data_IF_264890050718
#
_entry.id   IF_264890050718
#
_cell.length_a   1.000
_cell.length_b   1.000
_cell.length_c   1.000
_cell.angle_alpha   90.00
_cell.angle_beta   90.00
_cell.angle_gamma   90.00
#
_symmetry.space_group_name_H-M   'P 1'
#
loop_
_entity.id
_entity.type
_entity.pdbx_description
1 polymer ?
#
# COMPACT_ATOMS: atom_id res chain seq x y z
N UNK A 1 36.65 27.37 9.25
CA UNK A 1 36.01 28.06 8.57
C UNK A 1 34.81 26.84 8.66
N UNK A 2 33.09 27.68 9.00
CA UNK A 2 32.03 27.20 9.25
C UNK A 2 31.45 27.33 7.91
N UNK A 3 31.12 25.97 7.78
CA UNK A 3 30.31 25.96 6.14
C UNK A 3 28.33 26.47 6.78
N UNK A 4 28.18 27.22 6.91
CA UNK A 4 26.62 27.95 6.60
C UNK A 4 26.12 27.46 6.10
N UNK A 5 25.43 26.05 6.12
CA UNK A 5 24.41 25.12 5.15
C UNK A 5 22.98 26.31 5.25
N UNK A 6 22.95 27.20 4.34
CA UNK A 6 21.58 28.09 4.05
C UNK A 6 20.44 27.14 3.78
N UNK A 7 20.12 27.09 4.81
CA UNK A 7 18.01 26.71 5.17
C UNK A 7 17.72 26.90 3.60
N UNK A 8 16.66 26.29 2.78
CA UNK A 8 16.12 26.74 1.59
C UNK A 8 15.29 27.55 1.67
N UNK A 9 15.15 28.96 0.89
CA UNK A 9 14.10 29.54 1.10
C UNK A 9 12.64 29.22 1.26
N UNK A 10 11.20 29.85 1.83
CA UNK A 10 10.64 29.54 1.09
C UNK A 10 9.67 29.77 0.36
N UNK A 11 10.74 30.47 -1.18
CA UNK A 11 10.08 30.08 -2.15
C UNK A 11 10.89 28.50 -3.26
N UNK A 12 12.14 28.55 -2.65
CA UNK A 12 12.23 27.27 -2.75
C UNK A 12 11.69 25.83 -2.36
N UNK A 13 11.24 25.82 -0.99
CA UNK A 13 10.58 24.71 -0.69
C UNK A 13 9.32 24.88 -1.68
N UNK A 14 8.36 25.42 -2.11
CA UNK A 14 7.37 25.61 -2.91
C UNK A 14 7.58 25.49 -4.12
N UNK A 15 8.52 25.57 -4.75
CA UNK A 15 8.99 25.38 -5.99
C UNK A 15 9.31 23.85 -6.38
N UNK A 16 9.99 23.38 -5.07
CA UNK A 16 10.44 21.68 -4.89
C UNK A 16 9.30 21.24 -4.41
N UNK A 17 8.39 21.86 -3.91
CA UNK A 17 7.02 20.84 -3.86
C UNK A 17 5.94 21.01 -4.74
N UNK A 18 5.89 21.46 -5.55
CA UNK A 18 5.22 21.52 -6.73
C UNK A 18 5.82 20.61 -7.99
N UNK A 19 7.32 20.89 -8.09
CA UNK A 19 7.78 20.23 -9.06
C UNK A 19 7.62 18.42 -8.64
N UNK A 20 7.60 18.07 -7.17
CA UNK A 20 7.28 16.69 -6.84
C UNK A 20 5.67 16.67 -7.01
N UNK A 21 4.70 17.11 -6.88
CA UNK A 21 3.06 17.08 -7.18
C UNK A 21 2.94 16.60 -8.78
N UNK A 22 3.78 17.51 -9.48
CA UNK A 22 4.15 17.24 -11.04
C UNK A 22 3.86 15.71 -11.29
N UNK A 23 5.17 15.46 -10.89
CA UNK A 23 6.05 14.47 -10.75
C UNK A 23 5.12 13.19 -10.29
N UNK A 24 4.22 13.38 -9.59
CA UNK A 24 3.76 11.88 -8.96
C UNK A 24 2.24 12.46 -9.91
N UNK A 25 1.90 12.94 -10.62
CA UNK A 25 0.48 13.36 -11.79
C UNK A 25 1.23 12.73 -13.14
N UNK A 26 2.16 12.78 -13.46
CA UNK A 26 2.50 12.24 -14.43
C UNK A 26 2.88 10.49 -14.50
N UNK A 27 3.32 9.97 -13.41
CA UNK A 27 3.24 8.68 -12.96
C UNK A 27 1.73 8.49 -12.99
N UNK A 28 0.86 9.00 -12.07
CA UNK A 28 -0.82 8.48 -11.48
C UNK A 28 -1.30 8.74 -13.45
N UNK A 29 -1.01 9.35 -14.23
CA UNK A 29 -1.81 9.95 -15.24
C UNK A 29 -3.11 10.72 -15.39
N UNK A 30 -3.02 11.50 -13.90
CA UNK A 30 -3.92 12.37 -13.37
C UNK A 30 -3.64 13.79 -12.99
N UNK A 31 -3.83 14.75 -13.78
CA UNK A 31 -3.29 16.38 -13.19
C UNK A 31 -4.61 17.03 -12.96
N UNK A 32 -4.53 17.33 -11.81
CA UNK A 32 -5.42 18.04 -10.79
C UNK A 32 -5.79 19.38 -11.66
N UNK A 33 -6.96 19.49 -11.43
CA UNK A 33 -7.62 21.28 -11.38
C UNK A 33 -7.34 22.11 -10.67
N UNK A 34 -7.30 21.17 -9.09
CA UNK A 34 -7.30 21.90 -8.07
C UNK A 34 -5.83 21.06 -7.02
N UNK A 35 -5.02 21.54 -7.58
CA UNK A 35 -3.45 21.12 -6.56
C UNK A 35 -3.95 21.11 -5.30
N UNK A 36 -4.80 21.95 -4.34
CA UNK A 36 -4.95 21.58 -3.04
C UNK A 36 -5.64 20.28 -2.66
N UNK A 37 -6.52 19.18 -3.89
CA UNK A 37 -6.62 18.19 -3.05
C UNK A 37 -5.50 17.48 -2.77
N UNK A 38 -4.62 17.44 -4.17
CA UNK A 38 -3.41 16.19 -4.20
C UNK A 38 -2.58 16.41 -2.92
N UNK A 39 -2.31 17.73 -2.81
CA UNK A 39 -1.38 18.46 -1.55
C UNK A 39 -2.26 17.74 -0.43
N UNK A 40 -3.28 17.58 -0.44
CA UNK A 40 -3.90 17.74 1.36
C UNK A 40 -3.81 16.18 1.24
N UNK A 41 -3.75 15.42 -0.11
CA UNK A 41 -4.01 13.74 0.10
C UNK A 41 -2.72 13.24 0.27
N UNK A 42 -1.18 14.16 0.45
CA UNK A 42 -0.04 13.56 0.84
C UNK A 42 0.27 14.13 2.20
N UNK A 43 -0.40 15.02 2.72
CA UNK A 43 -0.68 15.34 4.08
C UNK A 43 -0.82 14.54 5.04
N UNK A 44 0.15 14.00 5.72
CA UNK A 44 -0.37 13.08 6.93
C UNK A 44 -0.40 14.17 8.24
N UNK A 45 -1.22 13.84 9.40
CA UNK A 45 -1.97 14.28 10.66
C UNK A 45 -0.36 14.74 11.18
N UNK A 46 0.76 13.94 10.78
CA UNK A 46 2.07 14.17 11.81
C UNK A 46 3.09 15.90 10.99
N UNK A 47 2.67 15.62 9.62
CA UNK A 47 3.27 17.14 8.98
C UNK A 47 2.53 18.43 9.71
N UNK A 48 1.21 18.28 9.31
CA UNK A 48 -0.02 18.98 9.63
C UNK A 48 0.05 19.59 11.02
N UNK A 49 0.24 18.68 11.98
CA UNK A 49 0.79 19.39 13.27
C UNK A 49 1.91 20.15 13.75
N UNK A 50 2.68 19.41 13.06
CA UNK A 50 4.27 20.34 12.89
C UNK A 50 3.86 21.52 12.10
N UNK A 51 3.25 21.93 10.94
CA UNK A 51 3.15 23.21 10.27
C UNK A 51 2.02 23.81 11.06
N UNK A 52 1.47 23.76 11.85
CA UNK A 52 -0.20 24.26 12.20
C UNK A 52 -1.18 24.24 11.03
N UNK A 53 -1.34 23.34 10.68
CA UNK A 53 -2.50 23.52 9.31
C UNK A 53 -3.84 23.39 10.20
N UNK A 54 -3.84 22.79 11.58
CA UNK A 54 -5.09 22.26 11.77
C UNK A 54 -5.50 20.82 11.94
N UNK A 55 -6.48 20.66 11.88
CA UNK A 55 -7.17 19.32 12.25
C UNK A 55 -7.44 19.11 10.95
N UNK A 56 -8.32 20.04 10.27
CA UNK A 56 -8.91 19.97 8.67
C UNK A 56 -7.62 19.42 7.35
N UNK A 57 -6.30 20.02 7.55
CA UNK A 57 -5.10 20.51 7.45
C UNK A 57 -4.32 18.96 7.04
N UNK A 58 -4.81 17.92 7.20
CA UNK A 58 -4.52 16.69 6.70
C UNK A 58 -5.23 15.69 5.58
N UNK A 59 -4.94 14.59 6.10
CA UNK A 59 -5.35 13.72 4.68
C UNK A 59 -6.52 12.68 5.36
N UNK A 60 -7.08 12.62 6.70
CA UNK A 60 -8.32 11.52 7.08
C UNK A 60 -9.38 11.85 6.37
N UNK A 61 -9.89 13.04 5.94
CA UNK A 61 -11.02 13.68 5.36
C UNK A 61 -11.08 12.95 4.03
N UNK A 62 -10.29 12.79 2.95
CA UNK A 62 -9.85 12.53 2.03
C UNK A 62 -9.51 11.25 2.12
N UNK A 63 -9.36 10.56 3.04
CA UNK A 63 -9.07 9.01 3.46
C UNK A 63 -10.85 8.17 3.98
N UNK A 64 -11.08 8.72 4.58
CA UNK A 64 -12.60 8.53 5.17
C UNK A 64 -13.53 8.59 3.46
N UNK A 65 -13.38 9.18 2.60
CA UNK A 65 -14.16 9.69 1.05
C UNK A 65 -13.42 8.53 0.28
N UNK A 66 -12.19 8.25 -0.12
CA UNK A 66 -12.07 7.54 -0.76
C UNK A 66 -12.16 6.12 -0.68
N UNK A 67 -11.72 5.36 0.92
CA UNK A 67 -12.56 4.33 1.70
C UNK A 67 -13.38 4.12 0.87
N UNK A 68 -14.67 4.91 0.51
CA UNK A 68 -15.80 4.60 0.40
C UNK A 68 -16.27 4.34 -1.00
N UNK A 69 -15.62 5.42 -1.73
CA UNK A 69 -15.15 5.57 -3.33
C UNK A 69 -15.15 3.89 -3.85
N UNK A 70 -13.13 3.41 -3.44
CA UNK A 70 -12.51 2.15 -3.28
C UNK A 70 -13.51 0.98 -3.57
N UNK A 71 -14.27 0.69 -2.42
CA UNK A 71 -15.17 0.04 -1.76
C UNK A 71 -16.45 -0.52 -3.17
N UNK A 72 -16.98 0.87 -3.49
CA UNK A 72 -17.93 0.85 -4.70
C UNK A 72 -17.33 0.54 -5.68
N UNK A 73 -16.29 1.58 -6.28
CA UNK A 73 -15.92 0.73 -7.17
C UNK A 73 -14.72 -0.62 -7.26
N UNK A 74 -14.74 -1.34 -6.65
CA UNK A 74 -14.32 -2.66 -6.43
C UNK A 74 -15.20 -3.70 -6.81
N UNK A 75 -16.21 -3.73 -5.72
CA UNK A 75 -17.72 -4.59 -5.96
C UNK A 75 -18.46 -4.24 -7.28
N UNK A 76 -18.36 -2.92 -7.87
CA UNK A 76 -18.73 -2.93 -9.12
C UNK A 76 -17.99 -3.60 -10.29
N UNK A 77 -16.54 -3.64 -9.93
CA UNK A 77 -15.34 -4.56 -10.54
C UNK A 77 -15.53 -6.29 -10.60
N UNK A 78 -15.71 -6.52 -8.93
CA UNK A 78 -15.84 -7.81 -9.07
C UNK A 78 -17.50 -8.01 -9.47
N UNK A 79 -17.90 -7.88 -8.95
CA UNK A 79 -19.49 -7.96 -9.61
C UNK A 79 -19.71 -8.27 -11.11
N UNK A 80 -18.88 -7.34 -11.97
CA UNK A 80 -19.01 -7.65 -13.50
C UNK A 80 -17.90 -8.94 -13.82
N UNK A 81 -17.16 -8.77 -12.98
CA UNK A 81 -15.92 -9.78 -13.71
C UNK A 81 -16.29 -11.21 -12.85
N UNK A 82 -16.63 -11.41 -12.32
CA UNK A 82 -17.25 -12.55 -11.31
C UNK A 82 -18.65 -12.87 -11.35
N UNK A 83 -19.34 -13.54 -12.42
CA UNK A 83 -20.78 -13.32 -12.62
C UNK A 83 -20.98 -14.54 -12.10
N UNK A 84 -20.55 -15.57 -11.58
CA UNK A 84 -20.77 -16.71 -11.34
C UNK A 84 -20.45 -17.11 -9.91
N UNK A 85 -19.94 -16.06 -9.25
CA UNK A 85 -19.49 -16.31 -7.62
C UNK A 85 -20.57 -15.69 -6.25
N UNK A 86 -20.30 -16.39 -5.76
CA UNK A 86 -21.45 -16.02 -4.33
C UNK A 86 -20.94 -14.66 -3.92
N UNK A 87 -21.73 -14.05 -3.03
CA UNK A 87 -22.08 -13.25 -2.96
C UNK A 87 -20.44 -13.05 -1.52
N UNK A 88 -20.60 -14.23 -0.35
CA UNK A 88 -19.45 -14.09 0.55
C UNK A 88 -18.06 -14.63 -0.22
N UNK A 89 -17.92 -14.61 -1.38
CA UNK A 89 -16.90 -14.96 -1.74
C UNK A 89 -16.46 -13.67 -2.46
N UNK A 90 -17.63 -12.92 -3.31
CA UNK A 90 -17.21 -11.70 -3.25
C UNK A 90 -16.30 -10.56 -2.59
N UNK A 91 -17.21 -10.57 -1.42
CA UNK A 91 -16.81 -10.15 -0.06
C UNK A 91 -15.00 -10.29 -0.15
N UNK A 92 -15.26 -11.82 0.43
CA UNK A 92 -13.75 -12.25 0.52
C UNK A 92 -13.10 -11.79 -0.25
N UNK A 93 -13.41 -11.69 -1.60
CA UNK A 93 -12.19 -11.40 -3.11
C UNK A 93 -11.72 -9.83 -2.38
N UNK A 94 -12.91 -8.86 -2.10
CA UNK A 94 -12.92 -7.48 -1.89
C UNK A 94 -11.83 -7.26 -0.57
N UNK A 95 -12.43 -7.87 -0.02
CA UNK A 95 -11.49 -7.23 1.65
C UNK A 95 -9.54 -7.83 0.94
N UNK A 96 -9.52 -8.61 0.39
CA UNK A 96 -8.71 -9.18 0.18
C UNK A 96 -7.63 -8.17 -0.76
N UNK A 97 -8.59 -7.72 -2.12
CA UNK A 97 -7.25 -6.64 -3.05
C UNK A 97 -7.84 -5.24 -1.92
N UNK A 98 -8.75 -5.08 -1.12
CA UNK A 98 -8.29 -3.18 -0.63
C UNK A 98 -8.06 -3.21 0.50
N UNK A 99 -7.85 -4.09 1.78
CA UNK A 99 -6.74 -4.12 2.75
C UNK A 99 -5.93 -3.32 2.75
N UNK A 100 -5.21 -2.99 4.25
CA UNK A 100 -3.80 -2.31 3.96
C UNK A 100 -2.60 -2.51 3.47
N UNK A 101 -2.40 -3.87 3.39
CA UNK A 101 -1.06 -4.59 2.81
C UNK A 101 -1.10 -4.80 1.28
N UNK A 102 -2.33 -4.96 1.28
CA UNK A 102 -2.80 -4.66 -0.40
C UNK A 102 -2.81 -3.42 -0.88
N UNK A 103 -3.13 -2.41 -0.66
CA UNK A 103 -3.34 -0.68 -0.56
C UNK A 103 -1.66 -0.34 -0.37
N UNK A 104 -0.94 -0.63 0.39
CA UNK A 104 0.29 -0.25 0.98
C UNK A 104 1.19 -0.67 -0.68
N UNK A 105 1.21 -1.70 -0.77
CA UNK A 105 1.46 -2.68 -1.63
C UNK A 105 1.90 -1.69 -3.44
N UNK A 106 0.36 -1.81 -3.53
CA UNK A 106 0.20 -0.81 -5.03
C UNK A 106 0.73 0.31 -4.82
N UNK A 107 0.45 1.32 -4.05
CA UNK A 107 1.30 2.25 -3.50
C UNK A 107 2.40 2.61 -3.93
N UNK A 108 3.44 0.99 -3.51
CA UNK A 108 4.96 1.33 -3.39
C UNK A 108 5.38 1.21 -4.98
N UNK A 109 4.18 -0.01 -5.87
CA UNK A 109 4.87 0.17 -7.03
C UNK A 109 4.49 1.59 -7.70
N UNK A 110 3.83 2.16 -7.82
CA UNK A 110 3.63 3.67 -8.35
C UNK A 110 4.30 4.83 -7.79
N UNK A 111 5.34 4.00 -6.52
CA UNK A 111 6.25 5.30 -5.71
C UNK A 111 5.96 6.45 -4.70
N UNK A 112 4.32 6.25 -4.41
CA UNK A 112 3.68 7.04 -3.51
C UNK A 112 4.39 7.45 -2.03
N UNK A 113 5.13 6.71 -1.45
CA UNK A 113 5.55 6.91 -0.32
C UNK A 113 6.49 7.98 -0.06
N UNK A 114 7.11 8.42 -1.05
CA UNK A 114 8.50 9.37 -1.50
C UNK A 114 7.81 10.96 -1.49
N UNK A 115 6.32 10.47 -1.96
CA UNK A 115 5.35 12.44 -2.22
C UNK A 115 5.25 12.50 -0.97
N UNK A 116 4.85 11.43 0.46
CA UNK A 116 4.06 11.91 1.15
C UNK A 116 4.99 12.76 2.33
N UNK A 117 4.61 13.93 2.92
CA UNK A 117 4.72 14.90 3.83
C UNK A 117 4.09 14.33 5.03
N UNK A 118 5.33 14.28 5.73
CA UNK A 118 5.03 13.53 7.00
C UNK A 118 5.96 14.59 7.77
N UNK A 119 5.78 14.75 9.37
CA UNK A 119 6.35 15.13 10.12
C UNK A 119 7.90 14.54 10.45
N UNK A 120 8.83 15.08 11.04
CA UNK A 120 10.53 15.09 10.92
C UNK A 120 10.81 13.81 11.60
N UNK A 121 9.67 13.33 13.18
CA UNK A 121 9.90 12.44 13.91
C UNK A 121 8.88 11.47 13.16
N UNK A 122 8.11 11.40 12.74
CA UNK A 122 7.47 10.29 11.43
C UNK A 122 7.84 10.03 10.72
N UNK A 123 8.82 10.77 10.15
CA UNK A 123 9.89 10.66 8.83
C UNK A 123 10.52 9.63 9.04
N UNK A 124 11.60 10.25 10.56
CA UNK A 124 12.42 9.46 11.31
C UNK A 124 12.61 8.25 11.64
N UNK A 125 11.00 7.73 11.81
CA UNK A 125 10.76 6.31 12.41
C UNK A 125 10.64 5.54 11.73
N UNK A 126 10.85 5.81 10.10
CA UNK A 126 10.66 5.12 9.00
C UNK A 126 8.81 5.13 8.28
N UNK A 127 8.16 6.17 8.66
CA UNK A 127 6.44 6.23 8.70
C UNK A 127 5.71 6.20 7.59
N UNK A 128 7.74 6.45 6.25
CA UNK A 128 7.02 6.09 4.56
C UNK A 128 6.82 4.84 4.28
N UNK A 129 7.50 3.88 5.21
CA UNK A 129 7.80 2.66 4.76
C UNK A 129 6.30 1.84 6.03
N UNK A 130 5.62 2.43 6.80
CA UNK A 130 4.21 1.99 7.34
C UNK A 130 3.46 1.59 6.44
N UNK A 131 2.85 0.43 6.06
CA UNK A 131 1.87 0.33 5.51
C UNK A 131 0.23 1.05 6.00
N UNK A 132 0.10 1.40 7.12
CA UNK A 132 -1.23 1.86 7.57
C UNK A 132 -1.16 3.56 6.92
N UNK A 133 0.09 4.00 7.33
CA UNK A 133 0.48 5.21 6.60
C UNK A 133 0.33 5.55 5.16
N UNK A 134 0.83 4.25 4.01
CA UNK A 134 0.81 4.62 2.85
C UNK A 134 -0.28 4.04 2.68
N UNK A 135 -1.33 3.05 2.56
CA UNK A 135 -3.18 2.83 2.97
C UNK A 135 -3.63 3.67 2.82
N UNK A 136 -3.45 4.74 3.63
CA UNK A 136 -4.94 5.85 4.23
C UNK A 136 -4.17 6.82 2.56
N UNK A 137 -3.04 7.22 2.63
CA UNK A 137 -1.99 8.23 1.67
C UNK A 137 -3.14 8.13 0.56
N UNK A 138 -3.10 6.53 0.44
CA UNK A 138 -3.65 5.97 -0.96
C UNK A 138 -4.91 6.26 -1.27
N UNK A 139 -5.90 5.45 -0.37
CA UNK A 139 -7.12 6.11 -0.31
C UNK A 139 -7.28 7.50 -0.05
N UNK A 140 -6.53 8.54 0.47
CA UNK A 140 -7.14 10.12 0.48
C UNK A 140 -6.82 10.57 -1.08
N UNK A 141 -5.99 9.92 -1.75
CA UNK A 141 -5.13 10.17 -3.31
C UNK A 141 -6.39 10.30 -3.79
N UNK A 142 -7.02 8.95 -3.74
CA UNK A 142 -7.81 8.35 -4.38
C UNK A 142 -9.27 9.26 -4.16
N UNK A 143 -9.86 10.04 -2.95
CA UNK A 143 -10.75 10.58 -2.44
C UNK A 143 -10.46 11.70 -3.18
N UNK A 144 -9.39 12.74 -3.55
CA UNK A 144 -8.99 13.56 -4.11
C UNK A 144 -9.07 13.71 -5.38
N UNK A 145 -8.53 12.54 -6.20
CA UNK A 145 -9.38 12.09 -7.95
C UNK A 145 -10.86 12.28 -7.85
N UNK A 146 -11.48 11.91 -7.36
CA UNK A 146 -12.59 11.82 -6.92
C UNK A 146 -13.38 13.26 -7.22
N UNK A 147 -12.89 13.83 -5.89
CA UNK A 147 -13.56 15.30 -5.37
C UNK A 147 -13.04 16.32 -6.76
N UNK A 148 -11.50 16.21 -7.57
CA UNK A 148 -11.89 16.69 -8.99
C UNK A 148 -11.78 16.70 -9.85
N UNK A 149 -12.21 14.75 -10.34
CA UNK A 149 -12.42 14.10 -11.67
C UNK A 149 -13.82 13.38 -11.59
N UNK A 150 -14.14 13.34 -10.31
CA UNK A 150 -15.92 12.46 -10.20
C UNK A 150 -15.29 11.09 -10.73
N UNK A 151 -16.39 10.29 -10.22
CA UNK A 151 -16.18 8.70 -10.54
C UNK A 151 -15.55 8.38 -11.44
N UNK A 152 -15.17 8.89 -13.33
CA UNK A 152 -14.66 8.27 -13.98
C UNK A 152 -13.53 8.24 -13.54
N UNK A 153 -12.81 8.87 -13.31
CA UNK A 153 -11.16 9.45 -13.21
C UNK A 153 -10.86 8.73 -12.16
N UNK A 154 -11.62 8.33 -10.92
CA UNK A 154 -11.45 7.85 -9.90
C UNK A 154 -11.51 6.12 -10.16
N UNK A 155 -12.26 6.09 -11.01
CA UNK A 155 -12.67 4.13 -11.35
C UNK A 155 -11.28 3.85 -12.22
N UNK A 156 -11.37 4.79 -13.28
CA UNK A 156 -10.03 4.75 -14.09
C UNK A 156 -8.10 4.85 -13.00
N UNK A 157 -8.06 5.38 -11.72
CA UNK A 157 -7.43 5.27 -10.89
C UNK A 157 -7.27 3.94 -10.44
N UNK A 158 -8.02 3.44 -10.07
CA UNK A 158 -8.30 2.20 -9.45
C UNK A 158 -8.08 1.12 -9.95
N UNK A 159 -8.58 1.32 -11.33
CA UNK A 159 -8.17 -0.11 -12.40
C UNK A 159 -7.06 -0.12 -12.52
N UNK A 160 -6.49 0.78 -13.12
CA UNK A 160 -4.91 0.89 -13.48
C UNK A 160 -4.01 0.72 -12.10
N UNK A 161 -3.85 1.05 -11.17
CA UNK A 161 -2.88 1.23 -9.77
C UNK A 161 -3.26 0.09 -9.37
N UNK A 162 -4.95 -0.53 -8.32
CA UNK A 162 -5.07 -1.20 -7.75
C UNK A 162 -5.50 -2.39 -7.64
N UNK A 163 -6.85 -2.71 -8.97
CA UNK A 163 -7.09 -3.99 -9.70
C UNK A 163 -6.62 -4.47 -10.82
N UNK A 164 -5.55 -4.06 -10.97
CA UNK A 164 -4.82 -4.46 -12.47
C UNK A 164 -4.19 -5.92 -11.66
N UNK A 165 -4.09 -6.95 -12.34
CA UNK A 165 -2.93 -8.06 -12.23
C UNK A 165 -3.66 -8.65 -11.05
N UNK A 166 -5.29 -8.39 -10.59
CA UNK A 166 -5.53 -8.57 -9.16
C UNK A 166 -5.25 -10.69 -8.78
N UNK A 167 -5.25 -11.07 -9.73
CA UNK A 167 -4.79 -12.66 -10.07
C UNK A 167 -3.83 -13.09 -9.20
N UNK A 168 -2.29 -12.06 -9.85
CA UNK A 168 -1.05 -12.09 -9.12
C UNK A 168 -1.39 -11.71 -7.66
N UNK A 169 -1.81 -10.56 -7.28
CA UNK A 169 -2.36 -9.86 -6.09
C UNK A 169 -2.89 -10.65 -5.14
N UNK A 170 -4.11 -11.24 -5.89
CA UNK A 170 -4.97 -12.32 -4.81
C UNK A 170 -4.14 -13.47 -4.41
N UNK A 171 -2.97 -13.93 -5.52
CA UNK A 171 -1.72 -14.54 -5.07
C UNK A 171 -0.70 -14.38 -3.84
N UNK A 172 -0.64 -13.74 -4.32
CA UNK A 172 0.08 -12.81 -3.29
C UNK A 172 -0.42 -12.87 -1.93
N UNK A 173 -1.35 -12.19 -1.83
CA UNK A 173 -2.05 -11.99 -0.21
C UNK A 173 -2.79 -13.34 0.36
N UNK A 174 -3.49 -13.84 -0.58
CA UNK A 174 -3.84 -15.45 -0.01
C UNK A 174 -2.48 -16.39 0.07
N UNK A 175 -1.46 -15.88 -0.16
CA UNK A 175 -0.34 -16.98 -0.22
C UNK A 175 -0.56 -18.16 1.00
N UNK A 176 -0.51 -17.81 2.01
CA UNK A 176 -0.72 -18.93 2.94
C UNK A 176 -1.91 -20.00 2.69
N UNK A 177 -3.05 -19.45 2.93
CA UNK A 177 -3.81 -20.36 2.40
C UNK A 177 -4.13 -21.39 1.50
N UNK A 178 -3.46 -20.36 0.39
CA UNK A 178 -3.29 -21.46 -1.17
C UNK A 178 -2.63 -22.20 -0.93
N UNK A 179 -1.20 -22.39 -0.20
CA UNK A 179 -0.55 -23.08 -0.15
C UNK A 179 -0.32 -23.79 0.36
N UNK A 180 -1.02 -23.51 1.78
CA UNK A 180 -1.88 -24.95 2.73
C UNK A 180 -2.66 -25.77 1.95
N UNK A 181 -3.64 -25.23 1.28
CA UNK A 181 -4.40 -25.69 0.47
C UNK A 181 -3.80 -26.85 -0.39
N UNK A 182 -2.84 -25.95 -1.25
CA UNK A 182 -2.19 -27.45 -2.12
C UNK A 182 -1.24 -28.06 -1.99
N UNK A 183 -0.17 -28.03 -0.59
CA UNK A 183 0.41 -28.88 -0.47
C UNK A 183 -0.21 -29.98 0.58
N UNK A 184 -1.62 -29.87 1.34
CA UNK A 184 -2.37 -30.71 1.70
C UNK A 184 -3.02 -31.80 0.40
N UNK A 185 -3.38 -30.50 -0.77
CA UNK A 185 -3.77 -32.01 -2.04
C UNK A 185 -2.64 -32.77 -2.15
N UNK A 186 -1.57 -32.45 -2.17
CA UNK A 186 -0.50 -32.93 -3.23
C UNK A 186 0.22 -33.79 -2.66
N UNK A 187 0.38 -33.30 -0.92
CA UNK A 187 1.83 -33.98 -0.20
C UNK A 187 0.75 -34.29 1.09
N UNK A 188 1.79 -35.02 1.73
CA UNK A 188 1.68 -36.52 2.91
C UNK A 188 2.04 -35.52 4.04
N UNK A 189 3.19 -34.25 3.87
CA UNK A 189 3.54 -33.54 5.02
C UNK A 189 3.43 -32.44 5.10
N UNK A 190 3.58 -31.75 6.43
CA UNK A 190 2.86 -30.55 6.80
C UNK A 190 3.74 -29.28 6.92
N UNK A 191 3.01 -28.28 6.48
CA UNK A 191 3.92 -26.82 5.96
C UNK A 191 4.15 -26.54 7.21
N UNK A 192 5.75 -25.98 7.23
CA UNK A 192 6.39 -25.26 8.34
C UNK A 192 6.86 -24.02 8.22
N UNK A 193 6.62 -23.40 8.76
CA UNK A 193 6.91 -21.92 8.67
C UNK A 193 8.07 -21.33 9.86
N UNK A 194 9.70 -21.38 9.41
CA UNK A 194 10.59 -21.51 10.54
C UNK A 194 11.29 -19.79 10.43
N UNK A 195 11.02 -19.53 11.35
CA UNK A 195 11.94 -17.88 11.94
C UNK A 195 13.19 -17.75 11.77
N UNK A 196 13.89 -17.49 10.37
CA UNK A 196 15.23 -17.74 10.39
C UNK A 196 16.17 -16.63 10.69
N UNK A 197 15.60 -15.58 11.09
CA UNK A 197 16.54 -14.04 11.66
C UNK A 197 14.97 -13.46 12.36
N UNK A 198 15.52 -12.62 13.29
CA UNK A 198 14.77 -11.18 13.63
C UNK A 198 16.16 -10.23 13.89
N UNK A 199 16.09 -8.92 13.36
CA UNK A 199 17.03 -7.58 13.73
C UNK A 199 16.28 -6.92 13.36
N UNK A 200 17.45 -5.45 14.11
CA UNK A 200 16.70 -4.43 14.09
C UNK A 200 16.47 -3.91 15.22
N UNK A 201 16.37 -2.60 15.90
CA UNK A 201 15.61 -2.16 16.61
C UNK A 201 13.87 -2.34 16.82
N UNK A 202 13.10 -2.26 18.01
CA UNK A 202 11.48 -2.35 18.04
C UNK A 202 11.10 -1.77 17.44
N UNK A 203 11.52 -0.73 16.84
CA UNK A 203 10.93 0.08 15.44
C UNK A 203 11.42 0.17 14.42
N UNK A 204 11.81 -0.76 14.08
CA UNK A 204 12.29 -1.35 13.10
C UNK A 204 13.08 -2.42 12.38
N UNK A 205 12.22 -3.64 13.01
CA UNK A 205 12.57 -4.52 13.24
C UNK A 205 12.57 -5.65 11.50
N UNK A 206 13.49 -6.35 11.16
CA UNK A 206 12.45 -7.05 9.94
C UNK A 206 13.13 -8.65 10.36
N UNK A 207 11.84 -8.98 10.05
CA UNK A 207 12.03 -10.70 9.78
C UNK A 207 12.58 -11.46 8.78
N UNK A 208 13.19 -13.09 8.85
CA UNK A 208 13.34 -13.53 7.78
C UNK A 208 12.90 -14.68 8.13
N UNK A 209 11.48 -14.91 7.26
CA UNK A 209 10.85 -16.62 7.28
C UNK A 209 10.81 -17.23 6.03
N UNK A 210 11.31 -18.83 6.24
CA UNK A 210 11.22 -19.94 5.63
C UNK A 210 10.47 -20.38 5.61
N UNK A 211 9.54 -21.08 4.55
CA UNK A 211 8.74 -22.00 4.55
C UNK A 211 8.94 -23.45 4.07
N UNK A 212 8.77 -24.40 4.54
CA UNK A 212 9.06 -25.67 4.38
C UNK A 212 8.37 -27.01 3.83
N UNK A 213 8.41 -28.03 3.40
CA UNK A 213 7.25 -29.10 3.14
C UNK A 213 8.06 -30.15 3.94
N UNK A 214 8.23 -30.97 5.11
CA UNK A 214 9.20 -31.82 5.52
C UNK A 214 10.51 -30.99 5.55
N UNK A 215 11.51 -31.42 5.22
CA UNK A 215 12.74 -30.82 4.88
C UNK A 215 13.01 -30.36 4.15
N UNK A 216 12.28 -29.93 3.31
CA UNK A 216 12.43 -29.16 1.75
C UNK A 216 12.31 -27.96 2.10
N UNK A 217 13.13 -26.89 2.09
CA UNK A 217 12.77 -25.41 2.06
C UNK A 217 12.06 -25.13 0.37
N UNK A 218 10.58 -24.49 0.35
CA UNK A 218 10.24 -24.10 -0.57
C UNK A 218 9.81 -22.94 -1.25
N UNK A 219 10.04 -21.97 -0.02
CA UNK A 219 10.38 -20.50 0.21
C UNK A 219 10.85 -19.99 1.05
N UNK A 220 11.22 -18.75 0.71
CA UNK A 220 12.04 -17.89 1.59
C UNK A 220 11.15 -16.15 1.91
N UNK A 221 10.77 -15.57 2.75
CA UNK A 221 10.44 -14.28 2.49
C UNK A 221 10.71 -13.46 3.65
N UNK A 222 10.85 -12.13 3.65
CA UNK A 222 11.41 -10.63 4.48
C UNK A 222 9.97 -10.03 4.92
N UNK A 223 9.84 -9.51 5.46
CA UNK A 223 9.17 -8.60 6.47
C UNK A 223 9.19 -7.78 7.62
N UNK A 224 8.35 -6.76 7.67
CA UNK A 224 8.48 -5.55 9.01
C UNK A 224 7.76 -6.61 10.04
N UNK A 225 6.96 -7.31 9.85
CA UNK A 225 6.48 -8.39 11.20
C UNK A 225 6.61 -10.17 10.31
N UNK A 226 6.82 -10.90 11.57
CA UNK A 226 6.60 -11.76 11.10
C UNK A 226 5.45 -13.15 10.29
N UNK A 227 3.96 -12.24 10.34
CA UNK A 227 3.41 -12.47 9.64
C UNK A 227 3.60 -12.10 8.09
N UNK A 228 4.01 -11.03 8.06
CA UNK A 228 4.56 -10.23 6.70
C UNK A 228 5.58 -11.25 5.90
N UNK A 229 6.44 -11.55 6.93
CA UNK A 229 7.90 -12.53 6.21
C UNK A 229 7.48 -13.80 5.95
N UNK A 230 6.06 -14.45 6.46
CA UNK A 230 5.50 -16.06 6.35
C UNK A 230 4.37 -15.85 5.02
N UNK A 231 3.92 -14.75 4.55
CA UNK A 231 3.36 -14.71 3.65
C UNK A 231 4.25 -14.31 2.38
N UNK A 232 5.16 -13.50 2.34
CA UNK A 232 6.46 -13.39 1.39
C UNK A 232 6.60 -15.05 0.52
N UNK A 233 7.20 -15.64 2.21
CA UNK A 233 7.76 -16.74 1.96
C UNK A 233 6.49 -18.31 1.08
N UNK A 234 5.38 -17.81 1.60
CA UNK A 234 4.05 -18.89 0.86
C UNK A 234 4.20 -18.27 -0.53
N UNK A 235 4.30 -17.44 -0.62
CA UNK A 235 4.08 -16.67 -2.20
C UNK A 235 5.30 -17.24 -3.25
N UNK A 236 6.35 -17.36 -2.35
CA UNK A 236 7.76 -17.84 -3.05
C UNK A 236 7.73 -19.15 -3.39
N UNK A 237 6.87 -20.10 -2.24
CA UNK A 237 6.59 -21.97 -2.34
C UNK A 237 5.53 -21.87 -3.13
N UNK A 238 4.46 -20.83 -3.23
CA UNK A 238 3.76 -21.09 -4.46
C UNK A 238 4.38 -21.25 -5.86
N UNK A 239 5.42 -20.21 -5.80
CA UNK A 239 5.83 -20.19 -7.47
C UNK A 239 6.66 -21.18 -7.67
N UNK A 240 7.45 -21.91 -6.74
CA UNK A 240 8.38 -22.87 -6.47
C UNK A 240 7.49 -24.29 -6.73
N UNK A 241 6.40 -24.39 -6.32
CA UNK A 241 5.86 -25.84 -6.66
C UNK A 241 4.49 -25.78 -7.75
N UNK A 242 4.10 -24.36 -8.21
CA UNK A 242 3.57 -24.99 -9.56
C UNK A 242 4.30 -25.40 -10.67
#
# INVERSE_FOLDING_TARGET
MGLSGDSPTRMERVKGMNKKTEELEEIIGYHFKNKHYLTQALTHSSYANEKKLGKLGCNERLEFLGDAVLELISSDFLYAKFTQVPEGELTKKRASLVCEPSLAYCAREFGLPQFLLLGKGEDMTGGRNRDSIVSDATEALLGAIYLDGGFASAKEFVLNFILNDIEHKQLFYDSKTILQEMVQAKYKETLVYELLKEEGPDHNKSFEVCVKIGDEEIGRGLGRTKKAAEQVAAYHGICKIQ
#
